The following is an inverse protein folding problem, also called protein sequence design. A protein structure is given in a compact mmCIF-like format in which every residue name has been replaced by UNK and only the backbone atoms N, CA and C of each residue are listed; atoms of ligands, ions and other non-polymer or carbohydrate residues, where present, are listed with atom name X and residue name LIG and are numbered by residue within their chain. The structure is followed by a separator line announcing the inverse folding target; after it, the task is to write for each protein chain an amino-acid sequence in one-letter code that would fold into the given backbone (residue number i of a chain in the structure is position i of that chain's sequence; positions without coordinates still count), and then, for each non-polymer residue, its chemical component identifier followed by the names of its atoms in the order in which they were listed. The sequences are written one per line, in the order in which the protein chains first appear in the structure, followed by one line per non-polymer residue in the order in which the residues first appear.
data_IF_586537838825
#
_entry.id   IF_586537838825
#
_cell.length_a   1.000
_cell.length_b   1.000
_cell.length_c   1.000
_cell.angle_alpha   90.00
_cell.angle_beta   90.00
_cell.angle_gamma   90.00
#
_symmetry.space_group_name_H-M   'P 1'
#
loop_
_entity.id
_entity.type
_entity.pdbx_description
1 polymer ?
#
# COMPACT_ATOMS: atom_id res chain seq x y z
N UNK A 1 -5.12 -3.86 -2.68
CA UNK A 1 -5.65 -3.11 -1.07
C UNK A 1 -5.35 -1.80 -0.93
N UNK A 2 -5.85 -0.77 -0.76
CA UNK A 2 -6.31 0.37 -1.56
C UNK A 2 -4.79 1.68 -0.13
N UNK A 3 -4.13 2.01 -0.54
CA UNK A 3 -3.28 3.22 -0.19
C UNK A 3 -4.39 4.43 0.74
N UNK A 4 -4.10 4.21 2.00
CA UNK A 4 -5.00 5.78 2.41
C UNK A 4 -4.45 6.68 2.98
N UNK A 5 -3.26 6.11 3.45
CA UNK A 5 -2.29 7.35 4.43
C UNK A 5 -0.63 7.00 3.74
N UNK A 6 0.21 7.54 3.64
CA UNK A 6 1.31 7.26 3.40
C UNK A 6 2.48 7.78 4.81
N UNK A 7 3.14 6.88 5.52
CA UNK A 7 4.01 7.59 6.81
C UNK A 7 5.44 7.71 6.50
N UNK A 8 6.35 7.85 7.73
CA UNK A 8 7.42 7.88 7.36
C UNK A 8 8.41 6.61 7.12
N UNK A 9 9.28 6.61 6.70
CA UNK A 9 10.57 5.66 6.77
C UNK A 9 9.90 4.52 5.50
N UNK A 10 8.81 4.79 4.33
CA UNK A 10 8.67 3.86 3.45
C UNK A 10 7.63 2.86 4.09
N UNK A 11 6.65 3.75 5.27
CA UNK A 11 5.03 2.70 5.48
C UNK A 11 3.85 3.86 4.85
N UNK A 12 2.73 2.67 4.98
CA UNK A 12 1.79 3.42 4.23
C UNK A 12 0.82 2.64 4.74
N UNK A 13 -0.11 3.17 5.18
CA UNK A 13 -2.05 2.55 6.15
C UNK A 13 -2.48 2.50 4.50
N UNK A 14 -3.27 1.15 4.32
CA UNK A 14 -3.79 0.42 3.61
C UNK A 14 -5.25 0.09 3.90
N UNK A 15 -6.44 0.59 3.27
CA UNK A 15 -7.59 -0.17 3.43
C UNK A 15 -7.77 -1.07 2.63
N UNK A 16 -8.44 -2.55 3.76
CA UNK A 16 -8.24 -3.62 3.14
C UNK A 16 -9.97 -3.78 3.09
N UNK A 17 -10.47 -4.82 2.62
CA UNK A 17 -11.79 -5.75 2.78
C UNK A 17 -12.26 -5.92 4.36
N UNK A 18 -11.20 -5.83 5.42
CA UNK A 18 -11.28 -6.31 7.01
C UNK A 18 -10.92 -5.09 7.61
N UNK A 19 -10.19 -3.96 7.60
CA UNK A 19 -10.01 -2.74 8.16
C UNK A 19 -8.48 -2.26 7.22
N UNK A 20 -8.33 -1.45 8.33
CA UNK A 20 -7.24 -0.63 8.03
C UNK A 20 -5.59 -1.65 8.56
N UNK A 21 -4.74 -1.52 7.75
CA UNK A 21 -3.34 -2.47 7.89
C UNK A 21 -2.19 -1.52 7.46
N UNK A 22 -1.27 -1.58 8.36
CA UNK A 22 0.29 -0.40 8.09
C UNK A 22 0.95 -1.65 7.18
N UNK A 23 1.45 -1.16 6.29
CA UNK A 23 2.55 -1.91 4.96
C UNK A 23 3.43 -1.41 4.78
N UNK A 24 4.71 -2.21 4.47
CA UNK A 24 5.42 -1.64 3.93
C UNK A 24 5.72 -1.25 2.11
N UNK A 25 5.97 -0.28 2.09
CA UNK A 25 5.92 0.52 0.85
C UNK A 25 7.46 0.35 -0.06
N UNK A 26 8.38 0.36 0.36
CA UNK A 26 9.68 0.68 0.62
C UNK A 26 10.64 0.13 -0.88
N UNK A 27 9.58 -1.23 -1.38
CA UNK A 27 10.12 -1.59 -2.63
C UNK A 27 9.39 -1.37 -3.78
N UNK A 28 7.99 -0.29 -3.57
CA UNK A 28 7.30 0.29 -4.77
C UNK A 28 6.82 1.86 -4.83
N UNK A 29 7.30 2.80 -5.34
CA UNK A 29 6.62 4.10 -5.29
C UNK A 29 4.92 4.08 -5.49
N UNK A 30 4.58 4.06 -4.08
CA UNK A 30 2.91 4.04 -4.19
C UNK A 30 2.51 5.76 -3.71
N UNK A 31 1.36 5.84 -3.94
CA UNK A 31 0.85 6.95 -3.87
C UNK A 31 -0.24 6.80 -3.14
N UNK A 32 -1.30 7.91 -2.18
CA UNK A 32 -2.55 7.98 -1.74
C UNK A 32 -3.61 7.44 -2.81
N UNK A 33 -4.23 6.60 -2.62
CA UNK A 33 -5.54 6.42 -3.97
C UNK A 33 -4.92 5.09 -4.60
N UNK A 34 -3.54 4.71 -4.64
CA UNK A 34 -3.11 3.68 -5.32
C UNK A 34 -3.93 2.31 -5.01
N UNK A 35 -3.78 1.24 -5.64
CA UNK A 35 -4.05 0.06 -5.59
C UNK A 35 -2.71 -0.63 -5.61
N UNK A 36 -2.56 -1.66 -4.92
CA UNK A 36 -1.74 -2.47 -4.49
C UNK A 36 -1.64 -3.45 -4.20
N UNK A 37 -0.52 -4.80 -4.44
CA UNK A 37 -0.46 -5.90 -4.06
C UNK A 37 0.35 -5.73 -2.78
N UNK A 38 0.68 -6.81 -2.31
CA UNK A 38 1.20 -7.13 -0.58
C UNK A 38 1.38 -8.75 -0.22
N UNK A 39 2.37 -8.73 -0.44
CA UNK A 39 2.56 -10.10 0.63
C UNK A 39 3.70 -9.91 1.46
N UNK A 40 3.04 -10.89 2.57
CA UNK A 40 4.19 -10.56 4.35
C UNK A 40 4.12 -9.36 4.87
N UNK A 41 3.75 -8.68 4.49
CA UNK A 41 3.30 -7.40 4.88
C UNK A 41 4.07 -6.51 4.30
N UNK A 42 5.09 -6.67 2.74
CA UNK A 42 5.81 -5.90 2.10
C UNK A 42 4.66 -5.18 0.44
N UNK A 43 4.86 -4.32 -0.23
CA UNK A 43 3.94 -4.32 -1.35
C UNK A 43 5.04 -4.49 -2.50
N UNK A 44 4.70 -5.04 -3.50
CA UNK A 44 5.41 -5.76 -4.56
C UNK A 44 4.71 -5.45 -5.45
N UNK A 45 3.75 -4.87 -5.50
CA UNK A 45 3.51 -3.98 -6.86
C UNK A 45 2.29 -3.16 -6.94
N UNK A 46 2.31 -2.21 -7.82
CA UNK A 46 1.19 -1.28 -7.63
C UNK A 46 0.42 -1.93 -8.93
N UNK A 47 -0.94 -1.73 -8.69
CA UNK A 47 -1.93 -1.47 -10.29
C UNK A 47 -2.37 -0.48 -10.91
N UNK A 48 -2.21 -0.56 -12.55
CA UNK A 48 -2.56 0.80 -13.19
C UNK A 48 -4.23 0.40 -13.22
N UNK A 49 -5.10 1.77 -13.09
CA UNK A 49 -6.27 1.46 -13.57
C UNK A 49 -6.27 2.05 -15.15
N UNK A 50 -6.85 1.09 -15.80
CA UNK A 50 -6.98 1.28 -17.52
C UNK A 50 -8.16 1.75 -17.91
#
# INVERSE_FOLDING_TARGET
MTVVELLDLGFAVVETGSGREEVSVALVSAGVGDRILVHAGEAIARLENS
#
